data_IF_474064460301
#
_entry.id   IF_474064460301
#
_cell.length_a   1.000
_cell.length_b   1.000
_cell.length_c   1.000
_cell.angle_alpha   90.00
_cell.angle_beta   90.00
_cell.angle_gamma   90.00
#
_symmetry.space_group_name_H-M   'P 1'
#
loop_
_entity.id
_entity.type
_entity.pdbx_description
1 polymer ?
#
# COMPACT_ATOMS: atom_id res chain seq x y z
N UNK A 1 10.00 -7.73 -13.75
CA UNK A 1 9.92 -8.53 -12.63
C UNK A 1 10.73 -8.06 -11.66
N UNK A 2 10.71 -7.76 -10.76
CA UNK A 2 11.18 -7.41 -9.41
C UNK A 2 10.78 -7.76 -8.40
N UNK A 3 11.05 -7.67 -6.96
CA UNK A 3 10.94 -8.14 -5.61
C UNK A 3 10.95 -7.34 -4.56
N UNK A 4 10.06 -6.51 -3.79
CA UNK A 4 10.67 -5.60 -2.27
C UNK A 4 10.57 -6.49 -1.15
N UNK A 5 11.80 -6.60 -0.65
CA UNK A 5 11.86 -7.34 0.64
C UNK A 5 10.70 -6.32 1.82
N UNK A 6 10.51 -6.69 2.93
CA UNK A 6 10.30 -6.25 3.64
C UNK A 6 10.81 -5.02 4.46
N UNK A 7 10.72 -3.95 4.93
CA UNK A 7 12.00 -3.29 5.71
C UNK A 7 11.73 -3.15 7.28
N UNK A 8 13.15 -3.44 7.52
CA UNK A 8 13.21 -3.53 9.25
C UNK A 8 12.39 -2.78 9.80
N UNK A 9 12.00 -1.76 9.48
CA UNK A 9 10.79 -1.18 9.96
C UNK A 9 9.64 -1.87 10.08
N UNK A 10 9.23 -2.29 9.07
CA UNK A 10 7.93 -2.91 9.05
C UNK A 10 7.63 -4.20 9.69
N UNK A 11 9.12 -4.89 9.72
CA UNK A 11 9.65 -6.41 10.34
C UNK A 11 9.50 -6.40 11.57
N UNK A 12 9.97 -5.28 12.39
CA UNK A 12 10.75 -5.11 13.91
C UNK A 12 10.14 -4.05 14.88
N UNK A 13 9.48 -3.38 13.95
CA UNK A 13 9.21 -1.99 15.33
C UNK A 13 8.31 -2.32 15.98
N UNK A 14 8.60 -1.97 17.29
CA UNK A 14 7.52 -2.07 18.20
C UNK A 14 7.09 -0.48 18.92
N UNK A 15 6.19 0.25 18.70
CA UNK A 15 5.27 1.33 18.67
C UNK A 15 4.13 1.13 19.95
N UNK A 16 4.54 2.09 20.92
CA UNK A 16 2.78 2.45 21.69
C UNK A 16 2.97 4.15 21.34
N UNK A 17 1.61 4.08 21.41
CA UNK A 17 1.03 5.64 21.00
C UNK A 17 -0.03 5.78 21.97
N UNK A 18 -0.04 7.11 22.40
CA UNK A 18 -1.67 7.39 22.57
C UNK A 18 -2.68 8.24 21.70
N UNK A 19 -3.80 7.74 21.09
CA UNK A 19 -4.27 8.00 20.35
C UNK A 19 -5.72 8.74 21.22
N UNK A 20 -6.54 9.62 20.48
CA UNK A 20 -7.55 10.21 21.41
C UNK A 20 -8.79 10.12 20.32
N UNK A 21 -9.44 8.69 19.88
CA UNK A 21 -11.06 8.49 19.15
C UNK A 21 -11.67 9.74 20.10
N UNK A 22 -12.31 10.42 19.68
CA UNK A 22 -13.69 11.28 20.25
C UNK A 22 -13.36 11.84 21.23
N UNK A 23 -11.89 11.72 21.53
CA UNK A 23 -11.64 12.86 22.79
C UNK A 23 -11.06 11.84 24.24
N UNK A 24 -11.56 10.67 23.83
CA UNK A 24 -11.27 9.37 24.94
C UNK A 24 -9.54 9.08 24.71
N UNK A 25 -8.60 8.94 25.90
CA UNK A 25 -7.28 8.25 25.10
C UNK A 25 -7.00 6.81 25.02
N UNK A 26 -6.71 6.39 23.93
CA UNK A 26 -6.52 4.99 23.85
C UNK A 26 -5.11 4.34 23.76
N UNK A 27 -4.54 3.54 23.71
CA UNK A 27 -2.81 2.90 24.11
C UNK A 27 -3.36 2.37 22.76
N UNK A 28 -2.59 2.61 21.69
CA UNK A 28 -2.44 2.30 20.15
C UNK A 28 -0.96 1.60 20.03
N UNK A 29 -0.68 0.29 20.25
CA UNK A 29 0.15 -0.28 19.84
C UNK A 29 0.37 -1.06 18.25
N UNK A 30 1.70 -0.50 17.75
CA UNK A 30 2.30 -0.90 16.54
C UNK A 30 3.06 -2.50 16.90
N UNK A 31 3.31 -3.35 16.43
CA UNK A 31 3.94 -4.48 17.04
C UNK A 31 4.01 -5.52 15.75
N UNK A 32 5.38 -6.05 15.79
CA UNK A 32 6.16 -6.86 14.85
C UNK A 32 5.10 -7.89 14.39
N UNK A 33 5.16 -8.07 13.54
CA UNK A 33 3.60 -9.12 12.91
C UNK A 33 4.34 -10.73 13.47
N UNK A 34 5.57 -10.70 14.06
CA UNK A 34 5.86 -12.15 14.55
C UNK A 34 5.88 -12.05 15.70
N UNK A 35 5.43 -11.19 16.69
CA UNK A 35 5.18 -10.77 18.10
C UNK A 35 4.44 -11.83 19.11
N UNK A 36 4.33 -12.12 20.13
CA UNK A 36 3.18 -13.05 20.16
C UNK A 36 2.21 -12.02 20.77
N UNK A 37 1.82 -10.76 20.63
CA UNK A 37 0.69 -10.17 20.30
C UNK A 37 -0.07 -9.84 19.34
N UNK A 38 0.58 -9.73 18.07
CA UNK A 38 -0.10 -9.97 16.73
C UNK A 38 0.24 -11.04 16.51
N UNK A 39 1.03 -12.41 16.93
CA UNK A 39 0.42 -13.92 16.31
C UNK A 39 -1.04 -13.80 16.75
N UNK A 40 -1.29 -13.53 18.17
CA UNK A 40 -2.31 -14.27 19.23
C UNK A 40 -3.41 -13.64 18.58
N UNK A 41 -3.19 -12.99 17.22
CA UNK A 41 -4.49 -12.05 16.37
C UNK A 41 -4.55 -12.36 15.29
N UNK A 42 -3.45 -13.38 14.80
CA UNK A 42 -3.36 -13.49 13.56
C UNK A 42 -2.67 -13.38 12.81
N UNK A 43 -1.71 -12.61 13.12
CA UNK A 43 -0.91 -11.76 11.82
C UNK A 43 0.37 -13.00 11.55
N UNK A 44 0.55 -12.90 10.41
CA UNK A 44 1.60 -13.55 9.93
C UNK A 44 3.08 -13.10 9.80
N UNK A 45 4.06 -14.20 9.40
CA UNK A 45 4.96 -13.38 8.98
C UNK A 45 5.25 -12.38 7.77
N UNK A 46 6.04 -11.52 7.30
CA UNK A 46 5.96 -10.69 6.42
C UNK A 46 6.61 -11.42 5.35
N UNK A 47 6.15 -11.40 3.75
CA UNK A 47 6.80 -11.67 2.86
C UNK A 47 7.35 -11.39 1.66
N UNK A 48 8.07 -10.98 0.94
CA UNK A 48 8.33 -9.74 0.01
C UNK A 48 7.46 -9.48 -1.09
N UNK A 49 7.17 -8.47 -1.56
CA UNK A 49 6.23 -7.78 -2.62
C UNK A 49 6.98 -8.13 -3.66
N UNK A 50 6.31 -8.94 -4.81
CA UNK A 50 6.72 -9.31 -6.26
C UNK A 50 5.81 -8.25 -6.95
N UNK A 51 6.39 -8.31 -8.31
CA UNK A 51 6.45 -7.35 -8.72
C UNK A 51 6.49 -7.81 -10.53
N UNK A 52 5.86 -7.53 -11.28
CA UNK A 52 5.20 -8.46 -12.69
C UNK A 52 4.84 -6.48 -13.70
N UNK A 53 5.68 -6.55 -14.88
CA UNK A 53 5.87 -5.27 -15.58
C UNK A 53 5.86 -5.92 -16.67
N UNK A 54 4.72 -5.24 -17.64
CA UNK A 54 4.77 -5.51 -19.27
C UNK A 54 4.69 -4.05 -20.22
N UNK A 55 5.30 -3.79 -20.63
CA UNK A 55 5.22 -2.52 -21.46
C UNK A 55 5.82 -2.59 -22.89
N UNK A 56 4.37 -2.04 -23.60
CA UNK A 56 4.84 -2.50 -25.46
C UNK A 56 4.78 -0.89 -25.68
N UNK A 57 5.66 -0.60 -26.16
CA UNK A 57 5.55 1.01 -26.89
C UNK A 57 5.94 0.82 -28.25
N UNK A 58 5.47 2.06 -28.90
CA UNK A 58 6.15 2.25 -30.43
C UNK A 58 6.40 3.71 -30.66
N UNK A 59 7.39 4.12 -31.61
CA UNK A 59 7.80 4.99 -32.06
C UNK A 59 7.54 5.28 -33.81
N UNK A 60 7.25 6.64 -33.95
CA UNK A 60 6.91 6.55 -35.53
C UNK A 60 7.34 7.89 -35.88
N UNK A 61 8.30 8.00 -36.63
CA UNK A 61 8.41 9.17 -37.62
C UNK A 61 7.83 9.65 -39.05
N UNK A 62 7.36 11.20 -39.34
CA UNK A 62 6.71 11.12 -40.68
C UNK A 62 6.90 12.46 -40.74
N UNK A 63 8.04 12.85 -41.81
CA UNK A 63 8.25 14.08 -41.89
C UNK A 63 9.12 15.04 -40.47
N UNK A 64 8.98 15.94 -40.36
CA UNK A 64 8.96 16.70 -38.87
C UNK A 64 7.98 16.54 -38.07
N UNK A 65 7.18 15.58 -37.94
CA UNK A 65 6.66 14.60 -36.83
C UNK A 65 7.28 13.44 -36.10
N UNK A 66 7.37 13.67 -35.34
CA UNK A 66 7.72 12.27 -34.22
C UNK A 66 6.92 12.00 -32.83
N UNK A 67 6.33 10.60 -33.31
CA UNK A 67 5.11 10.35 -32.19
C UNK A 67 6.12 9.38 -31.35
N UNK A 68 5.86 9.13 -30.14
CA UNK A 68 6.37 7.89 -29.28
C UNK A 68 4.99 7.79 -28.21
N UNK A 69 4.70 6.09 -28.20
CA UNK A 69 3.61 5.83 -27.34
C UNK A 69 3.89 4.46 -26.57
N UNK A 70 3.29 5.22 -25.88
CA UNK A 70 4.03 3.13 -24.65
C UNK A 70 2.53 3.17 -23.60
N UNK A 71 2.32 1.77 -23.55
CA UNK A 71 1.33 1.44 -22.82
C UNK A 71 2.04 0.31 -21.49
N UNK A 72 1.69 0.41 -20.74
CA UNK A 72 2.31 -0.47 -19.56
C UNK A 72 1.51 -1.07 -18.73
N UNK A 73 1.87 -2.14 -17.86
CA UNK A 73 1.02 -2.76 -16.77
C UNK A 73 2.08 -3.16 -15.87
N UNK A 74 1.93 -2.39 -14.29
CA UNK A 74 2.30 -3.40 -13.30
C UNK A 74 1.43 -3.90 -12.50
N UNK A 75 2.05 -5.09 -12.14
CA UNK A 75 1.30 -5.80 -11.48
C UNK A 75 2.22 -5.98 -9.80
N UNK A 76 2.03 -5.13 -8.27
CA UNK A 76 2.03 -5.93 -7.37
C UNK A 76 1.56 -6.78 -6.61
N UNK A 77 1.94 -7.94 -6.10
CA UNK A 77 1.15 -8.88 -5.30
C UNK A 77 2.03 -8.75 -4.32
N UNK A 78 1.20 -8.98 -2.89
CA UNK A 78 1.17 -9.07 -1.73
C UNK A 78 1.83 -7.98 -1.17
N UNK A 79 1.49 -6.49 -1.06
CA UNK A 79 1.64 -5.01 -0.95
C UNK A 79 1.98 -5.51 0.77
N UNK A 80 2.78 -4.68 1.33
CA UNK A 80 2.22 -4.81 2.35
C UNK A 80 2.48 -3.12 2.93
N UNK A 81 0.96 -3.57 3.48
CA UNK A 81 0.54 -2.29 4.97
C UNK A 81 0.10 -2.41 6.03
N UNK A 82 -0.28 -1.65 6.35
CA UNK A 82 -0.53 -1.58 8.21
C UNK A 82 -2.30 -2.16 8.09
N UNK A 83 -2.46 -3.25 8.74
CA UNK A 83 -3.83 -3.60 9.16
C UNK A 83 -4.63 -2.42 10.18
N UNK A 84 -5.91 -2.44 9.92
CA UNK A 84 -6.97 -1.61 10.63
C UNK A 84 -6.57 -1.88 12.09
N UNK A 85 -6.86 -0.97 13.21
CA UNK A 85 -6.61 -1.14 14.55
C UNK A 85 -7.29 -2.01 14.94
N UNK A 86 -7.05 -3.30 15.65
CA UNK A 86 -7.88 -4.41 16.70
C UNK A 86 -7.90 -3.80 18.10
N UNK A 87 -9.58 -3.88 17.96
CA UNK A 87 -10.02 -2.82 19.82
C UNK A 87 -9.84 -4.29 20.55
N UNK A 88 -8.80 -3.79 21.51
CA UNK A 88 -8.21 -4.59 22.98
C UNK A 88 -9.33 -3.77 23.81
N UNK A 89 -9.94 -4.61 24.55
CA UNK A 89 -10.97 -4.59 25.76
C UNK A 89 -11.14 -5.36 26.48
N UNK A 90 -10.77 -5.01 28.09
CA UNK A 90 -11.07 -6.31 28.95
C UNK A 90 -12.96 -6.52 29.26
N UNK A 91 -13.94 -5.53 28.81
CA UNK A 91 -14.88 -5.36 29.27
C UNK A 91 -15.26 -6.18 28.36
N UNK A 92 -16.17 -7.25 28.75
CA UNK A 92 -16.77 -8.30 28.11
C UNK A 92 -17.96 -7.89 26.93
N UNK A 93 -18.34 -6.23 27.60
CA UNK A 93 -19.37 -5.85 26.76
C UNK A 93 -18.87 -4.83 25.51
N UNK A 94 -17.42 -5.30 25.25
CA UNK A 94 -17.00 -4.47 24.47
C UNK A 94 -16.78 -5.52 22.80
N UNK A 95 -16.38 -4.94 21.72
CA UNK A 95 -16.18 -5.37 20.52
C UNK A 95 -14.76 -6.04 20.56
N UNK A 96 -14.00 -5.33 21.22
CA UNK A 96 -12.32 -5.97 21.65
C UNK A 96 -12.47 -6.82 22.57
N UNK A 97 -13.39 -7.19 22.83
CA UNK A 97 -13.13 -8.48 24.00
C UNK A 97 -12.92 -9.53 23.64
N UNK A 98 -13.31 -10.39 22.43
CA UNK A 98 -12.53 -11.51 22.07
C UNK A 98 -11.05 -11.48 22.09
N UNK A 99 -10.69 -9.82 21.37
CA UNK A 99 -9.37 -10.55 21.27
C UNK A 99 -8.06 -10.15 22.25
N UNK A 100 -9.08 -9.11 23.29
CA UNK A 100 -8.22 -9.34 24.61
C UNK A 100 -8.56 -10.80 25.38
N UNK A 101 -9.43 -11.86 25.21
CA UNK A 101 -8.80 -13.30 26.05
C UNK A 101 -8.29 -13.83 24.71
N UNK A 102 -7.96 -13.55 23.73
CA UNK A 102 -6.70 -14.38 22.59
C UNK A 102 -5.45 -14.00 23.44
N UNK A 103 -5.33 -12.85 23.31
CA UNK A 103 -3.53 -12.10 24.26
C UNK A 103 -4.07 -12.25 25.49
N UNK A 104 -4.57 -12.98 26.62
CA UNK A 104 -4.43 -13.09 27.48
C UNK A 104 -4.27 -14.98 27.27
N UNK A 105 -4.77 -15.65 26.24
CA UNK A 105 -4.80 -17.06 26.49
C UNK A 105 -3.48 -17.39 25.86
N UNK A 106 -3.02 -16.35 25.13
CA UNK A 106 -1.68 -16.53 24.37
C UNK A 106 -0.38 -15.72 25.34
N UNK A 107 -1.08 -15.91 26.51
CA UNK A 107 0.29 -15.06 27.85
C UNK A 107 0.98 -14.18 27.04
N UNK A 108 0.74 -12.72 26.54
CA UNK A 108 0.83 -11.98 26.14
C UNK A 108 0.46 -10.91 27.49
N UNK A 109 1.64 -10.33 27.68
CA UNK A 109 1.87 -9.57 29.62
C UNK A 109 1.27 -8.32 29.46
N UNK A 110 0.60 -7.69 29.98
CA UNK A 110 -0.36 -6.26 30.36
C UNK A 110 -0.98 -5.89 29.27
N UNK A 111 -1.84 -7.20 28.77
CA UNK A 111 -2.93 -6.73 27.22
C UNK A 111 -3.87 -5.92 27.70
N UNK A 112 -4.48 -5.73 29.11
CA UNK A 112 -5.42 -4.36 29.29
C UNK A 112 -4.60 -2.71 29.47
N UNK A 113 -3.08 -2.97 29.56
CA UNK A 113 -3.17 -1.78 29.02
C UNK A 113 -2.96 -1.31 27.53
N UNK A 114 -3.27 -1.94 26.66
CA UNK A 114 -3.69 -1.76 25.21
C UNK A 114 -4.96 -1.58 25.02
N UNK A 115 -5.87 -0.46 24.91
CA UNK A 115 -6.74 -0.21 23.90
C UNK A 115 -7.43 -0.01 22.27
N UNK A 116 -5.98 -0.78 21.71
CA UNK A 116 -6.00 -0.78 20.10
C UNK A 116 -4.45 -2.04 19.93
N UNK A 117 -4.97 -2.34 18.99
CA UNK A 117 -3.44 -3.20 18.55
C UNK A 117 -3.19 -3.20 17.21
N UNK A 118 -2.43 -2.98 16.25
CA UNK A 118 -1.80 -3.14 14.71
C UNK A 118 -0.74 -3.88 14.06
N UNK A 119 -0.52 -4.25 13.53
CA UNK A 119 0.87 -4.50 12.60
C UNK A 119 0.78 -4.46 11.24
N UNK A 120 1.88 -4.93 10.08
CA UNK A 120 2.03 -4.87 8.54
C UNK A 120 2.17 -6.24 8.54
N UNK A 121 1.00 -6.15 7.18
CA UNK A 121 0.35 -7.66 6.69
C UNK A 121 0.86 -7.23 5.26
N UNK A 122 0.98 -8.65 4.44
CA UNK A 122 0.87 -8.64 2.93
C UNK A 122 -0.77 -8.69 2.48
N UNK A 123 -1.35 -7.76 2.48
CA UNK A 123 -2.91 -7.95 2.98
C UNK A 123 -2.99 -7.63 1.14
N UNK A 124 -2.87 -7.08 0.18
CA UNK A 124 -3.56 -6.75 -1.29
C UNK A 124 -2.82 -6.82 -1.97
N UNK A 125 -3.17 -7.16 -3.77
CA UNK A 125 -2.76 -6.53 -4.68
C UNK A 125 -3.00 -5.45 -5.25
N UNK A 126 -1.69 -5.02 -6.52
CA UNK A 126 -2.52 -3.55 -6.89
C UNK A 126 -1.53 -4.10 -8.54
N UNK A 127 -3.05 -3.47 -9.61
CA UNK A 127 -3.04 -3.28 -10.76
C UNK A 127 -2.50 -2.18 -11.24
N UNK A 128 -1.30 -1.80 -11.84
CA UNK A 128 -1.64 -0.04 -12.70
C UNK A 128 -1.16 -0.20 -13.73
N UNK A 129 -2.34 0.71 -14.66
CA UNK A 129 -2.36 0.23 -16.03
C UNK A 129 -1.94 1.80 -16.60
N UNK A 130 -1.35 1.83 -17.88
CA UNK A 130 -1.37 3.47 -18.20
C UNK A 130 -0.95 3.17 -19.69
N UNK A 131 -1.29 4.48 -20.22
CA UNK A 131 -0.83 5.11 -22.03
C UNK A 131 0.17 6.16 -21.57
N UNK A 132 1.31 6.22 -22.39
CA UNK A 132 2.46 7.50 -22.20
C UNK A 132 2.12 8.12 -23.74
N UNK A 133 1.58 9.12 -24.10
CA UNK A 133 1.78 9.42 -25.64
C UNK A 133 2.67 11.26 -25.99
N UNK A 134 3.58 10.77 -26.77
CA UNK A 134 4.38 11.98 -26.76
C UNK A 134 4.58 12.20 -28.48
N UNK A 135 4.25 13.84 -28.36
CA UNK A 135 4.46 14.16 -29.93
C UNK A 135 5.53 15.51 -29.85
N UNK A 136 6.18 15.19 -31.08
CA UNK A 136 6.86 16.46 -31.20
C UNK A 136 6.80 16.65 -32.67
N UNK A 137 6.63 17.68 -33.15
CA UNK A 137 6.74 18.68 -34.07
C UNK A 137 7.80 19.79 -34.27
N UNK A 138 8.45 19.55 -35.10
CA UNK A 138 9.20 20.71 -35.69
C UNK A 138 9.06 21.32 -36.77
N UNK A 139 9.03 22.58 -36.97
CA UNK A 139 8.47 23.49 -37.62
C UNK A 139 9.71 24.39 -37.91
N UNK A 140 10.14 24.36 -39.34
CA UNK A 140 11.34 25.20 -39.74
C UNK A 140 10.53 26.18 -40.55
N UNK A 141 10.78 28.03 -39.97
CA UNK A 141 10.18 28.47 -40.23
C UNK A 141 10.65 29.34 -41.77
N UNK A 142 11.89 28.57 -41.71
CA UNK A 142 13.30 29.78 -43.14
C UNK A 142 14.13 30.32 -42.23
N UNK A 143 14.92 31.15 -43.49
CA UNK A 143 15.61 32.17 -42.39
C UNK A 143 16.48 31.70 -41.53
N UNK A 144 17.13 30.39 -40.85
CA UNK A 144 17.62 29.66 -40.05
C UNK A 144 17.13 29.70 -38.40
N UNK A 145 15.36 29.76 -38.68
CA UNK A 145 14.25 29.55 -37.31
C UNK A 145 13.75 28.33 -37.71
N UNK A 146 13.75 27.62 -36.10
CA UNK A 146 12.88 26.69 -35.95
C UNK A 146 12.11 26.62 -34.77
N UNK A 147 11.52 25.81 -34.78
CA UNK A 147 10.53 25.69 -33.20
C UNK A 147 9.97 24.51 -33.25
N UNK A 148 9.97 23.86 -31.84
CA UNK A 148 9.63 22.40 -31.84
C UNK A 148 8.53 22.53 -30.75
N UNK A 149 7.41 21.89 -31.02
CA UNK A 149 6.27 21.91 -30.50
C UNK A 149 6.46 20.68 -29.96
N UNK A 150 6.05 20.39 -28.86
CA UNK A 150 5.99 19.20 -28.34
C UNK A 150 4.78 19.16 -27.04
N UNK A 151 3.50 17.87 -27.57
CA UNK A 151 2.69 17.45 -26.69
C UNK A 151 2.39 16.25 -25.80
N UNK A 152 2.61 16.02 -24.57
CA UNK A 152 2.68 15.17 -23.66
C UNK A 152 1.64 14.56 -23.41
N UNK A 153 0.87 13.47 -23.07
CA UNK A 153 -0.35 13.15 -22.57
C UNK A 153 0.32 11.37 -21.89
N UNK A 154 -0.26 11.71 -20.38
CA UNK A 154 -0.73 10.37 -19.84
C UNK A 154 -1.73 9.99 -19.33
N UNK A 155 -1.60 8.89 -19.00
CA UNK A 155 -3.13 8.23 -18.58
C UNK A 155 -2.79 7.30 -17.68
N UNK A 156 -3.03 7.27 -16.45
CA UNK A 156 -2.96 5.77 -15.42
C UNK A 156 -4.22 5.87 -14.85
N UNK A 157 -4.45 4.00 -14.53
CA UNK A 157 -5.66 3.70 -13.47
C UNK A 157 -4.99 2.89 -12.89
N UNK A 158 -5.32 2.90 -10.92
CA UNK A 158 -4.57 2.17 -10.39
C UNK A 158 -6.02 0.75 -10.14
N UNK A 159 -6.13 0.25 -9.74
CA UNK A 159 -6.70 -0.86 -8.92
C UNK A 159 -6.13 -2.21 -8.15
N UNK A 160 -6.77 -2.09 -7.33
CA UNK A 160 -6.65 -2.69 -6.09
C UNK A 160 -7.65 -4.08 -6.25
N UNK A 161 -6.89 -5.41 -5.86
CA UNK A 161 -7.40 -6.72 -6.03
C UNK A 161 -7.23 -7.12 -4.68
N UNK A 162 -8.09 -8.17 -4.21
CA UNK A 162 -8.33 -8.95 -3.32
C UNK A 162 -9.40 -8.27 -2.61
N UNK A 163 -9.33 -8.67 -1.00
CA UNK A 163 -10.76 -8.83 -0.46
C UNK A 163 -9.99 -7.17 0.68
N UNK A 164 -10.26 -6.38 -0.29
CA UNK A 164 -9.30 -4.44 0.28
C UNK A 164 -10.73 -4.19 1.50
N UNK A 165 -12.29 -4.83 1.15
CA UNK A 165 -13.49 -4.50 2.65
C UNK A 165 -12.63 -4.84 4.19
N UNK A 166 -11.54 -5.67 4.09
CA UNK A 166 -11.12 -5.96 5.59
C UNK A 166 -10.00 -5.08 5.96
N UNK A 167 -9.08 -4.33 5.09
CA UNK A 167 -8.83 -3.20 5.54
C UNK A 167 -9.51 -1.65 5.43
N UNK A 168 -10.33 -1.57 4.65
CA UNK A 168 -10.89 -0.25 5.02
C UNK A 168 -11.86 -0.46 5.68
N UNK A 169 -12.14 -0.75 6.90
CA UNK A 169 -13.85 -0.51 7.53
C UNK A 169 -14.22 0.95 6.91
N UNK A 170 -15.67 0.70 6.57
CA UNK A 170 -16.12 2.06 6.46
C UNK A 170 -16.36 2.84 7.62
N UNK A 171 -15.90 3.82 7.33
CA UNK A 171 -16.36 4.64 8.65
C UNK A 171 -18.29 4.72 9.09
N UNK A 172 -18.59 3.86 9.89
CA UNK A 172 -19.64 3.85 10.04
C UNK A 172 -19.97 5.31 11.22
#
# INVERSE_FOLDING_TARGET
TGFRAPTPGQQFTTNIRTSFPFGVPVNVGLFPPTSPAAAALGAQPLDAEDTVNYTLGFTASVGDLSLTVDWYQIEIEGRVNSVTNRPVSSNPASDGFANFQLLVANNVPNPESLGELNWYENSFDTVNTGVDIVATYNYDWGNGHATDFTCAYNYNQQELEGNVSQFFSPFS
#
